data_IF_860715801350
#
_entry.id   IF_860715801350
#
_cell.length_a   1.000
_cell.length_b   1.000
_cell.length_c   1.000
_cell.angle_alpha   90.00
_cell.angle_beta   90.00
_cell.angle_gamma   90.00
#
_symmetry.space_group_name_H-M   'P 1'
#
loop_
_entity.id
_entity.type
_entity.pdbx_description
1 polymer ?
#
# COMPACT_ATOMS: atom_id res chain seq x y z
N UNK A 1 27.80 40.44 -6.16
CA UNK A 1 26.73 40.24 -6.19
C UNK A 1 26.22 39.73 -7.52
N UNK A 2 26.32 38.62 -8.11
CA UNK A 2 25.59 38.00 -9.40
C UNK A 2 25.29 36.60 -9.15
N UNK A 3 24.01 35.89 -9.51
CA UNK A 3 23.77 35.00 -9.15
C UNK A 3 22.26 34.34 -9.04
N UNK A 4 21.72 35.87 -9.70
CA UNK A 4 20.29 36.00 -9.90
C UNK A 4 19.75 35.18 -10.77
N UNK A 5 20.34 35.67 -12.31
CA UNK A 5 19.79 35.55 -13.31
C UNK A 5 20.32 34.55 -14.04
N UNK A 6 20.46 33.34 -13.71
CA UNK A 6 20.92 32.09 -14.55
C UNK A 6 19.29 31.31 -14.06
N UNK A 7 18.42 31.11 -15.36
CA UNK A 7 17.68 30.19 -14.87
C UNK A 7 18.30 28.88 -14.92
N UNK A 8 18.20 27.80 -13.59
CA UNK A 8 18.43 26.86 -13.19
C UNK A 8 18.28 26.07 -14.69
N UNK A 9 19.74 25.16 -15.05
CA UNK A 9 19.71 24.22 -15.66
C UNK A 9 18.58 22.87 -15.91
N UNK A 10 17.66 23.05 -16.77
CA UNK A 10 16.67 22.09 -16.49
C UNK A 10 17.41 20.82 -16.44
N UNK A 11 18.71 20.52 -16.40
CA UNK A 11 19.23 18.93 -16.31
C UNK A 11 19.16 19.34 -14.30
N UNK A 12 19.93 20.16 -14.41
CA UNK A 12 19.95 20.55 -12.84
C UNK A 12 18.38 20.66 -11.83
N UNK A 13 18.33 20.44 -12.47
CA UNK A 13 16.25 20.87 -12.02
C UNK A 13 15.54 19.88 -12.11
N UNK A 14 15.73 18.53 -13.04
CA UNK A 14 15.79 17.13 -12.51
C UNK A 14 16.78 16.46 -12.10
N UNK A 15 17.27 16.71 -11.79
CA UNK A 15 18.62 15.49 -10.84
C UNK A 15 17.69 16.15 -9.35
N UNK A 16 17.39 17.67 -9.12
CA UNK A 16 17.06 17.71 -7.90
C UNK A 16 15.67 17.19 -7.82
N UNK A 17 14.90 17.32 -8.27
CA UNK A 17 13.19 16.70 -8.38
C UNK A 17 13.38 15.31 -8.17
N UNK A 18 14.52 14.67 -8.95
CA UNK A 18 14.77 12.80 -8.84
C UNK A 18 15.37 12.88 -7.42
N UNK A 19 16.09 13.51 -7.09
CA UNK A 19 16.68 13.46 -5.44
C UNK A 19 15.28 13.70 -4.21
N UNK A 20 14.92 14.79 -5.17
CA UNK A 20 13.61 15.26 -3.66
C UNK A 20 12.47 13.67 -4.02
N UNK A 21 12.48 13.24 -4.96
CA UNK A 21 11.14 12.04 -5.23
C UNK A 21 11.98 10.76 -4.40
N UNK A 22 13.22 11.09 -4.19
CA UNK A 22 13.96 9.30 -4.08
C UNK A 22 13.94 9.54 -2.31
N UNK A 23 13.80 11.34 -1.86
CA UNK A 23 13.80 11.36 -0.59
C UNK A 23 12.67 10.78 0.00
N UNK A 24 11.56 12.13 -0.21
CA UNK A 24 10.06 11.52 -0.41
C UNK A 24 9.77 10.07 -0.24
N UNK A 25 9.88 8.89 -1.38
CA UNK A 25 9.67 7.45 -1.04
C UNK A 25 10.59 7.10 -0.06
N UNK A 26 11.60 7.55 0.50
CA UNK A 26 12.44 6.90 1.75
C UNK A 26 11.90 7.42 3.08
N UNK A 27 11.38 8.66 3.04
CA UNK A 27 10.26 9.04 4.20
C UNK A 27 9.06 7.89 4.23
N UNK A 28 8.22 7.50 3.47
CA UNK A 28 7.71 6.96 3.51
C UNK A 28 7.45 6.11 3.63
N UNK A 29 8.43 4.92 3.13
CA UNK A 29 9.04 3.66 3.54
C UNK A 29 9.25 3.73 5.25
N UNK A 30 9.50 5.21 6.06
CA UNK A 30 9.66 4.89 7.10
C UNK A 30 8.63 5.74 7.83
N UNK A 31 7.91 5.78 7.34
CA UNK A 31 5.98 6.11 7.77
C UNK A 31 5.78 4.81 7.90
N UNK A 32 5.32 4.19 6.56
CA UNK A 32 4.48 2.93 6.67
C UNK A 32 5.66 1.53 7.99
N UNK A 33 6.87 1.24 7.87
CA UNK A 33 7.00 0.73 8.73
C UNK A 33 6.65 1.15 10.37
N UNK A 34 6.39 3.05 10.34
CA UNK A 34 5.90 3.01 11.68
C UNK A 34 4.62 2.69 12.11
N UNK A 35 3.58 3.27 10.83
CA UNK A 35 2.25 2.19 10.50
C UNK A 35 2.34 0.82 10.94
N UNK A 36 3.20 -0.05 10.15
CA UNK A 36 3.20 -1.48 10.63
C UNK A 36 3.55 -1.89 12.34
N UNK A 37 4.21 -0.85 13.11
CA UNK A 37 4.41 -1.20 14.29
C UNK A 37 3.14 -0.66 15.12
N UNK A 38 2.85 0.29 15.01
CA UNK A 38 1.40 0.47 15.10
C UNK A 38 -0.15 -0.34 15.15
N UNK A 39 0.00 -0.83 13.64
CA UNK A 39 -0.85 -2.16 13.47
C UNK A 39 -0.32 -2.98 14.49
N UNK A 40 0.59 -3.48 14.35
CA UNK A 40 0.47 -4.85 15.59
C UNK A 40 0.60 -4.47 17.21
N UNK A 41 0.31 -3.21 17.13
CA UNK A 41 0.15 -3.00 19.00
C UNK A 41 -1.14 -2.43 19.18
N UNK A 42 -2.15 -2.05 18.19
CA UNK A 42 -3.96 -2.13 17.98
C UNK A 42 -4.00 -3.53 18.07
N UNK A 43 -4.01 -4.53 17.15
CA UNK A 43 -3.63 -6.22 17.14
C UNK A 43 -3.59 -6.60 18.53
N UNK A 44 -2.31 -6.44 18.87
CA UNK A 44 -2.74 -6.99 20.64
C UNK A 44 -2.81 -6.52 21.46
N UNK A 45 -3.62 -5.28 21.66
CA UNK A 45 -4.49 -4.65 22.39
C UNK A 45 -5.94 -4.93 22.22
N UNK A 46 -6.84 -5.47 21.02
CA UNK A 46 -7.56 -6.09 20.66
C UNK A 46 -7.88 -6.99 21.09
N UNK A 47 -6.99 -7.85 21.05
CA UNK A 47 -6.76 -8.90 21.74
C UNK A 47 -6.71 -9.15 22.91
N UNK A 48 -6.17 -8.60 23.24
CA UNK A 48 -5.99 -8.31 25.41
C UNK A 48 -7.95 -7.94 25.58
N UNK A 49 -8.32 -6.88 24.98
CA UNK A 49 -9.79 -6.37 25.38
C UNK A 49 -10.88 -7.31 24.77
N UNK A 50 -10.53 -8.53 23.50
CA UNK A 50 -11.01 -9.37 23.65
C UNK A 50 -12.30 -10.50 24.69
N UNK A 51 -10.28 -10.59 25.29
CA UNK A 51 -9.97 -11.52 26.26
C UNK A 51 -10.74 -11.18 27.67
N UNK A 52 -11.12 -9.86 27.54
CA UNK A 52 -11.71 -9.39 29.00
C UNK A 52 -13.46 -9.35 28.56
N UNK A 53 -13.72 -9.50 27.26
CA UNK A 53 -15.18 -9.42 26.54
C UNK A 53 -15.75 -7.96 27.04
N UNK A 54 -14.43 -7.06 26.75
CA UNK A 54 -15.12 -5.50 26.36
C UNK A 54 -15.29 -5.51 25.08
N UNK A 55 -16.55 -5.47 24.34
CA UNK A 55 -16.68 -5.43 23.00
C UNK A 55 -16.95 -4.05 22.76
N UNK A 56 -17.12 -3.18 23.13
CA UNK A 56 -17.27 -1.95 23.01
C UNK A 56 -15.80 -1.23 22.39
N UNK A 57 -14.68 -1.63 23.29
CA UNK A 57 -13.58 -1.15 23.28
C UNK A 57 -12.77 -2.00 22.37
N UNK A 58 -13.02 -2.78 22.12
CA UNK A 58 -12.53 -3.96 20.99
C UNK A 58 -13.43 -3.17 19.04
N UNK A 59 -14.76 -2.31 19.79
CA UNK A 59 -15.32 -2.34 18.18
C UNK A 59 -14.57 -0.88 17.83
N UNK A 60 -14.32 -0.31 18.72
CA UNK A 60 -13.77 1.45 18.81
C UNK A 60 -12.12 1.02 18.17
N UNK A 61 -10.87 0.26 18.49
CA UNK A 61 -9.84 -0.01 18.33
C UNK A 61 -9.71 -0.73 16.79
N UNK A 62 -11.07 -1.61 16.72
CA UNK A 62 -11.22 -2.52 15.11
C UNK A 62 -11.03 -1.53 13.93
N UNK A 63 -12.17 -0.22 14.46
CA UNK A 63 -12.00 1.13 13.47
C UNK A 63 -10.79 1.93 12.97
N UNK A 64 -9.76 1.77 14.43
CA UNK A 64 -8.86 2.84 14.42
C UNK A 64 -7.34 1.53 13.62
N UNK A 65 -8.06 -0.10 13.80
CA UNK A 65 -6.85 -0.86 12.40
C UNK A 65 -7.07 -0.68 11.54
N UNK A 66 -8.25 -0.66 10.86
CA UNK A 66 -9.24 -0.38 9.43
C UNK A 66 -8.36 0.66 9.16
N UNK A 67 -8.45 2.24 9.89
CA UNK A 67 -7.99 2.92 9.25
C UNK A 67 -6.87 3.07 9.10
N UNK A 68 -5.80 2.77 10.08
CA UNK A 68 -4.49 2.61 9.60
C UNK A 68 -4.22 2.12 8.73
N UNK A 69 -4.84 0.38 8.47
CA UNK A 69 -4.70 -0.21 6.95
C UNK A 69 -4.95 0.46 5.61
N UNK A 70 -6.10 1.50 5.70
CA UNK A 70 -5.85 2.13 4.39
C UNK A 70 -5.00 2.70 4.76
N UNK A 71 -4.55 3.86 5.92
CA UNK A 71 -3.88 4.75 5.53
C UNK A 71 -1.96 4.24 4.71
N UNK A 72 -1.87 2.46 5.43
CA UNK A 72 -0.78 1.93 4.95
C UNK A 72 -0.89 2.04 3.05
N UNK A 73 -2.20 1.08 3.11
CA UNK A 73 -2.53 0.91 1.51
C UNK A 73 -2.36 2.31 0.88
N UNK A 74 -2.72 3.12 1.15
CA UNK A 74 -2.52 4.69 0.76
C UNK A 74 -1.50 5.10 0.32
N UNK A 75 -0.19 4.69 1.79
CA UNK A 75 1.19 5.37 1.19
C UNK A 75 1.93 4.46 0.00
N UNK A 76 1.25 2.92 -0.26
CA UNK A 76 1.91 2.46 -0.66
C UNK A 76 1.91 3.54 -2.58
N UNK A 77 0.23 3.18 -2.88
CA UNK A 77 -0.20 3.81 -4.21
C UNK A 77 0.59 5.52 -4.13
N UNK A 78 0.76 6.15 -3.10
CA UNK A 78 1.47 7.51 -2.93
C UNK A 78 3.06 6.79 -3.06
N UNK A 79 3.86 6.06 -2.80
CA UNK A 79 5.14 5.34 -3.41
C UNK A 79 5.18 5.29 -4.85
N UNK A 80 4.50 4.64 -5.37
CA UNK A 80 4.16 4.25 -6.61
C UNK A 80 3.82 5.54 -7.64
N UNK A 81 3.04 6.81 -7.48
CA UNK A 81 2.90 7.96 -7.72
C UNK A 81 4.11 8.63 -7.92
N UNK A 82 4.43 8.83 -6.79
CA UNK A 82 6.12 9.52 -6.73
C UNK A 82 6.89 9.05 -7.71
N UNK A 83 7.25 7.39 -8.26
CA UNK A 83 7.80 6.86 -8.57
C UNK A 83 7.47 7.13 -10.18
N UNK A 84 5.63 7.25 -10.53
CA UNK A 84 5.42 7.63 -11.85
C UNK A 84 5.84 8.95 -12.18
N UNK A 85 6.05 9.72 -11.20
CA UNK A 85 5.96 11.38 -11.41
C UNK A 85 7.87 11.20 -11.91
N UNK A 86 8.55 10.33 -11.12
CA UNK A 86 9.84 10.63 -11.69
C UNK A 86 10.16 10.21 -12.91
N UNK A 87 9.39 9.23 -13.32
CA UNK A 87 9.46 8.79 -14.74
C UNK A 87 8.86 9.93 -15.64
N UNK A 88 7.87 10.41 -15.65
CA UNK A 88 7.23 11.40 -16.34
C UNK A 88 8.29 12.67 -16.89
N UNK A 89 8.97 12.91 -15.15
CA UNK A 89 9.83 14.02 -15.55
C UNK A 89 11.38 13.69 -15.97
N UNK A 90 11.76 12.80 -16.45
CA UNK A 90 12.68 11.84 -17.39
C UNK A 90 12.12 11.98 -18.74
N UNK A 91 10.75 11.80 -18.39
CA UNK A 91 10.10 11.65 -20.33
C UNK A 91 10.24 13.28 -20.69
N UNK A 92 9.86 14.43 -19.69
CA UNK A 92 9.59 15.66 -20.30
C UNK A 92 11.01 16.69 -20.54
N UNK A 93 12.37 15.69 -19.45
CA UNK A 93 13.74 16.30 -19.56
C UNK A 93 13.74 16.29 -21.42
N UNK A 94 13.74 14.95 -21.34
CA UNK A 94 14.53 14.11 -23.07
C UNK A 94 13.22 15.16 -24.19
N UNK A 95 12.14 14.84 -23.93
CA UNK A 95 10.91 16.01 -24.68
C UNK A 95 11.79 17.55 -24.44
N UNK A 96 12.43 17.99 -23.76
CA UNK A 96 12.66 19.21 -23.49
C UNK A 96 13.88 19.12 -24.51
N UNK A 97 15.07 18.28 -24.25
CA UNK A 97 16.16 18.33 -24.74
C UNK A 97 16.17 17.84 -26.43
N UNK A 98 14.58 17.29 -26.96
CA UNK A 98 14.89 17.05 -28.41
C UNK A 98 13.74 18.09 -29.02
N UNK A 99 13.42 19.29 -28.13
CA UNK A 99 12.54 20.39 -28.75
C UNK A 99 13.99 21.34 -28.86
N UNK A 100 15.02 21.08 -27.86
CA UNK A 100 16.12 21.95 -28.26
C UNK A 100 16.93 21.51 -29.25
N UNK A 101 16.91 20.66 -29.81
CA UNK A 101 17.77 20.07 -30.68
C UNK A 101 17.38 20.30 -31.96
N UNK A 102 15.94 19.78 -31.89
CA UNK A 102 15.02 19.95 -33.08
C UNK A 102 14.83 21.75 -33.61
N UNK A 103 14.88 22.72 -32.39
CA UNK A 103 15.17 23.96 -32.61
C UNK A 103 16.77 24.51 -33.28
N UNK A 104 17.28 24.08 -33.11
CA UNK A 104 18.56 24.11 -33.60
C UNK A 104 18.80 23.41 -34.80
N UNK A 105 18.52 22.32 -35.40
CA UNK A 105 17.93 21.53 -36.33
C UNK A 105 17.27 22.79 -37.27
N UNK A 106 16.17 22.84 -36.85
CA UNK A 106 15.42 24.04 -37.50
C UNK A 106 15.72 25.73 -37.89
N UNK A 107 16.96 25.85 -37.20
CA UNK A 107 17.76 26.84 -37.61
C UNK A 107 18.83 26.93 -38.56
N UNK A 108 19.43 25.31 -38.36
CA UNK A 108 20.49 25.01 -39.65
C UNK A 108 19.20 24.71 -40.95
N UNK A 109 18.52 24.24 -40.32
CA UNK A 109 17.30 24.05 -41.60
C UNK A 109 16.94 25.21 -42.28
N UNK A 110 16.25 26.39 -41.59
CA UNK A 110 16.29 27.62 -42.26
C UNK A 110 17.31 27.93 -42.87
N UNK A 111 18.37 27.60 -42.59
CA UNK A 111 19.76 28.44 -43.74
C UNK A 111 19.65 27.18 -44.97
N UNK A 112 19.33 25.82 -44.62
CA UNK A 112 19.65 24.91 -45.62
C UNK A 112 18.29 25.05 -46.50
N UNK A 113 16.57 24.53 -46.56
CA UNK A 113 16.06 26.11 -46.39
C UNK A 113 15.68 26.64 -47.86
N UNK A 114 16.90 27.25 -47.80
CA UNK A 114 16.78 28.65 -49.16
C UNK A 114 17.55 27.30 -50.47
N UNK A 115 17.38 26.06 -50.13
CA UNK A 115 17.50 25.02 -51.22
C UNK A 115 16.86 23.30 -50.48
N UNK A 116 15.63 23.38 -49.94
CA UNK A 116 15.58 21.98 -49.63
C UNK A 116 13.69 22.43 -49.32
N UNK A 117 12.18 21.30 -49.51
CA UNK A 117 11.20 22.11 -49.34
C UNK A 117 11.01 21.99 -47.91
N UNK A 118 10.34 23.00 -47.23
CA UNK A 118 9.44 22.52 -45.58
C UNK A 118 8.48 21.72 -45.17
N UNK A 119 8.47 21.13 -45.97
CA UNK A 119 6.86 20.29 -46.36
C UNK A 119 7.09 18.79 -45.39
N UNK A 120 7.97 18.23 -45.58
CA UNK A 120 8.18 17.32 -44.83
C UNK A 120 8.28 17.38 -43.38
N UNK A 121 9.27 18.48 -42.81
CA UNK A 121 9.30 18.78 -41.56
C UNK A 121 7.89 18.77 -40.94
N UNK A 122 7.10 19.73 -41.58
CA UNK A 122 5.39 20.58 -41.33
C UNK A 122 4.34 19.05 -40.47
N UNK A 123 4.85 17.99 -41.57
CA UNK A 123 4.69 16.52 -41.74
C UNK A 123 4.68 16.12 -40.34
N UNK A 124 6.24 15.48 -40.36
CA UNK A 124 6.93 14.74 -39.04
C UNK A 124 6.10 15.49 -37.68
N UNK A 125 6.57 17.17 -37.40
CA UNK A 125 5.89 17.79 -36.18
C UNK A 125 4.54 17.81 -35.98
N UNK A 126 3.29 17.49 -37.13
CA UNK A 126 2.12 16.96 -36.85
C UNK A 126 2.02 15.67 -36.18
N UNK A 127 2.84 14.76 -36.80
CA UNK A 127 2.12 13.54 -36.74
C UNK A 127 3.24 12.94 -34.97
N UNK A 128 4.12 14.20 -34.33
CA UNK A 128 4.73 13.95 -33.35
C UNK A 128 3.80 14.32 -32.32
N UNK A 129 2.71 15.62 -32.80
CA UNK A 129 1.87 16.00 -31.59
C UNK A 129 0.80 15.28 -31.70
N UNK A 130 0.34 14.15 -32.61
CA UNK A 130 -1.10 13.29 -32.45
C UNK A 130 -0.02 12.35 -31.97
N UNK A 131 1.01 11.73 -31.47
CA UNK A 131 1.39 10.53 -30.98
C UNK A 131 1.42 11.34 -29.47
N UNK A 132 1.94 12.49 -29.30
CA UNK A 132 2.23 13.30 -27.40
C UNK A 132 0.69 13.17 -27.44
N UNK A 133 -0.14 13.51 -27.83
CA UNK A 133 -1.68 13.98 -27.02
C UNK A 133 -2.43 11.90 -27.46
N UNK A 134 -2.19 11.36 -27.92
CA UNK A 134 -2.83 10.02 -27.54
C UNK A 134 -1.85 9.32 -26.22
N UNK A 135 -0.43 9.60 -26.21
CA UNK A 135 0.30 9.28 -24.68
C UNK A 135 -0.25 9.90 -23.74
N UNK A 136 -0.98 11.39 -23.59
CA UNK A 136 -1.51 12.00 -22.89
C UNK A 136 -2.96 11.45 -22.47
N UNK A 137 -3.49 10.93 -23.47
CA UNK A 137 -5.28 10.59 -22.82
C UNK A 137 -4.96 9.09 -22.05
N UNK A 138 -3.63 8.40 -22.79
CA UNK A 138 -3.10 6.99 -21.95
C UNK A 138 -2.86 7.87 -20.46
N UNK A 139 -2.23 8.54 -20.33
CA UNK A 139 -2.04 8.76 -19.03
C UNK A 139 -3.02 9.39 -17.84
N UNK A 140 -4.03 9.84 -18.58
CA UNK A 140 -5.26 10.27 -18.19
C UNK A 140 -6.15 9.19 -17.49
N UNK A 141 -6.60 8.55 -18.45
CA UNK A 141 -6.82 7.41 -17.95
C UNK A 141 -6.77 6.14 -17.23
N UNK A 142 -5.52 5.94 -16.96
CA UNK A 142 -4.69 5.38 -16.01
C UNK A 142 -4.77 6.24 -14.39
N UNK A 143 -4.70 7.65 -14.86
CA UNK A 143 -4.98 8.05 -13.24
C UNK A 143 -6.11 7.90 -12.87
N UNK A 144 -7.53 8.33 -13.42
CA UNK A 144 -8.80 7.65 -13.22
C UNK A 144 -8.99 6.62 -12.62
N UNK A 145 -8.72 5.34 -13.58
CA UNK A 145 -8.51 4.35 -12.89
C UNK A 145 -7.81 3.63 -11.80
N UNK A 146 -6.67 4.35 -11.36
CA UNK A 146 -5.84 4.51 -10.06
C UNK A 146 -6.47 5.55 -9.14
N UNK A 147 -7.64 5.89 -9.44
CA UNK A 147 -8.18 7.02 -8.23
C UNK A 147 -9.40 6.27 -7.98
N UNK A 148 -10.24 5.81 -8.96
CA UNK A 148 -11.46 5.07 -8.57
C UNK A 148 -11.22 3.52 -8.25
N UNK A 149 -9.86 2.95 -8.12
CA UNK A 149 -9.79 1.69 -6.78
C UNK A 149 -9.06 2.51 -5.62
N UNK A 150 -8.99 3.59 -5.66
CA UNK A 150 -8.47 4.61 -4.48
C UNK A 150 -9.83 5.36 -3.30
N UNK A 151 -10.44 5.59 -4.27
CA UNK A 151 -11.90 6.29 -3.58
C UNK A 151 -13.16 5.24 -3.22
N UNK A 152 -13.22 3.94 -3.92
CA UNK A 152 -14.13 2.96 -3.45
C UNK A 152 -13.93 2.37 -1.93
N UNK A 153 -13.64 3.53 -0.73
CA UNK A 153 -13.01 2.78 0.35
C UNK A 153 -14.18 3.51 1.43
N UNK A 154 -15.26 4.15 0.71
CA UNK A 154 -15.87 5.34 1.63
C UNK A 154 -16.96 4.81 2.57
N UNK A 155 -17.72 3.83 2.52
CA UNK A 155 -19.28 3.30 2.70
C UNK A 155 -18.88 2.84 3.97
N UNK A 156 -19.75 3.57 4.92
CA UNK A 156 -19.58 3.22 6.03
C UNK A 156 -19.85 1.81 6.46
N UNK A 157 -21.32 1.51 5.99
CA UNK A 157 -21.75 0.32 6.63
C UNK A 157 -20.68 -0.86 6.10
N UNK A 158 -20.01 -0.79 4.59
CA UNK A 158 -18.84 -1.67 4.73
C UNK A 158 -17.69 -1.90 6.16
N UNK A 159 -17.77 -0.39 5.88
CA UNK A 159 -16.12 -0.38 7.07
C UNK A 159 -16.97 -1.08 8.38
N UNK A 160 -18.19 -1.16 8.99
CA UNK A 160 -18.97 -2.33 10.13
C UNK A 160 -18.98 -3.27 9.97
N UNK A 161 -18.95 -3.92 8.67
CA UNK A 161 -18.75 -5.41 8.56
C UNK A 161 -17.56 -5.92 8.51
N UNK A 162 -16.24 -4.33 8.21
CA UNK A 162 -15.03 -5.22 7.59
C UNK A 162 -14.41 -5.72 9.38
N UNK A 163 -15.13 -4.14 9.87
CA UNK A 163 -14.66 -4.51 11.74
C UNK A 163 -15.11 -5.90 12.07
N UNK A 164 -16.28 -6.09 11.86
CA UNK A 164 -16.85 -7.59 12.08
C UNK A 164 -16.02 -8.31 11.76
N UNK A 165 -15.88 -8.55 10.36
CA UNK A 165 -14.73 -9.38 9.91
C UNK A 165 -12.96 -9.56 10.38
N UNK A 166 -12.70 -8.60 10.59
CA UNK A 166 -11.26 -8.03 11.32
C UNK A 166 -11.49 -8.92 12.62
N UNK A 167 -12.22 -8.40 13.38
CA UNK A 167 -12.73 -8.86 14.82
C UNK A 167 -12.72 -10.83 14.78
N UNK A 168 -13.60 -11.22 13.94
CA UNK A 168 -13.49 -12.52 13.87
C UNK A 168 -12.14 -13.12 12.88
N UNK A 169 -11.42 -12.60 12.42
CA UNK A 169 -10.09 -12.87 11.73
C UNK A 169 -9.21 -13.19 13.07
N UNK A 170 -9.46 -12.01 13.59
CA UNK A 170 -8.60 -11.48 14.95
C UNK A 170 -8.99 -12.85 15.97
N UNK A 171 -10.06 -13.13 15.97
CA UNK A 171 -10.61 -14.34 17.21
C UNK A 171 -10.39 -16.01 16.35
N UNK A 172 -10.17 -16.04 15.13
CA UNK A 172 -10.18 -17.16 14.35
C UNK A 172 -8.43 -17.63 14.13
N UNK A 173 -7.76 -16.78 14.02
CA UNK A 173 -6.20 -16.41 14.37
C UNK A 173 -6.10 -17.11 15.98
N UNK A 174 -6.37 -16.25 16.77
CA UNK A 174 -6.25 -16.81 17.99
C UNK A 174 -6.67 -18.02 18.72
N UNK A 175 -8.23 -18.83 18.46
CA UNK A 175 -8.70 -20.29 18.53
C UNK A 175 -7.33 -20.95 17.46
N UNK A 176 -7.24 -20.64 16.61
CA UNK A 176 -6.16 -21.25 15.65
C UNK A 176 -4.48 -21.24 16.87
N UNK A 177 -4.03 -20.38 16.69
CA UNK A 177 -2.77 -20.41 17.42
C UNK A 177 -2.61 -21.05 18.78
N UNK A 178 -4.36 -21.46 19.61
CA UNK A 178 -4.20 -22.23 20.74
C UNK A 178 -4.18 -23.58 20.31
N UNK A 179 -5.23 -23.95 19.12
CA UNK A 179 -5.29 -25.17 18.81
C UNK A 179 -3.93 -25.57 18.34
N UNK A 180 -3.19 -25.24 18.10
CA UNK A 180 -1.64 -24.95 17.33
C UNK A 180 -0.92 -25.69 18.51
N UNK A 181 -1.41 -24.96 19.84
CA UNK A 181 -0.11 -25.39 20.72
C UNK A 181 -0.23 -26.78 21.08
N UNK A 182 0.90 -27.78 20.93
CA UNK A 182 0.37 -29.04 21.59
C UNK A 182 0.16 -29.12 22.77
N UNK A 183 -0.80 -29.88 23.03
CA UNK A 183 -1.24 -30.01 24.71
C UNK A 183 0.09 -30.73 25.00
N UNK A 184 0.67 -30.28 26.20
CA UNK A 184 1.17 -30.92 26.62
C UNK A 184 0.82 -32.09 27.47
N UNK A 185 1.26 -33.78 27.40
CA UNK A 185 0.26 -34.51 27.82
C UNK A 185 0.42 -34.00 29.54
N UNK A 186 -0.51 -33.81 29.75
CA UNK A 186 -0.26 -34.44 31.75
C UNK A 186 -0.19 -35.35 32.07
N UNK A 187 1.13 -35.69 31.88
CA UNK A 187 1.45 -37.14 32.39
C UNK A 187 2.34 -36.97 33.59
N UNK A 188 1.66 -36.53 34.63
CA UNK A 188 2.11 -36.84 36.08
C UNK A 188 0.75 -37.06 36.72
N UNK A 189 0.77 -38.37 36.86
CA UNK A 189 -0.35 -38.86 38.73
C UNK A 189 -1.30 -39.12 38.64
N UNK A 190 -2.09 -39.86 38.19
CA UNK A 190 -3.30 -41.17 38.91
C UNK A 190 -4.16 -41.74 38.08
N UNK A 191 -4.28 -42.71 37.17
CA UNK A 191 -4.92 -43.61 36.45
C UNK A 191 -5.67 -43.90 37.55
N UNK A 192 -7.01 -43.43 37.78
CA UNK A 192 -8.09 -43.84 38.58
C UNK A 192 -9.12 -44.75 37.33
N UNK A 193 -8.84 -46.28 37.32
CA UNK A 193 -9.44 -46.55 36.30
C UNK A 193 -11.18 -46.31 36.71
N UNK A 194 -11.82 -46.65 36.13
CA UNK A 194 -13.64 -46.41 36.06
C UNK A 194 -13.88 -48.00 36.72
N UNK A 195 -14.29 -47.75 38.26
CA UNK A 195 -14.62 -49.25 38.73
C UNK A 195 -15.99 -49.21 37.52
N UNK A 196 -15.93 -51.08 37.99
CA UNK A 196 -17.57 -51.52 37.32
C UNK A 196 -18.37 -51.31 37.99
N UNK A 197 -19.68 -51.50 37.39
CA UNK A 197 -20.80 -51.64 38.23
C UNK A 197 -20.62 -52.80 39.05
N UNK A 198 -20.74 -53.99 38.98
CA UNK A 198 -20.28 -55.21 39.66
C UNK A 198 -19.35 -54.38 41.22
N UNK A 199 -18.18 -53.82 40.79
CA UNK A 199 -17.59 -53.49 42.03
C UNK A 199 -17.91 -52.56 43.19
N UNK A 200 -18.98 -51.57 42.66
CA UNK A 200 -19.66 -51.06 43.28
C UNK A 200 -20.95 -51.62 44.47
N UNK A 201 -21.48 -53.12 43.57
CA UNK A 201 -22.35 -53.69 44.32
C UNK A 201 -22.18 -54.36 45.74
N UNK A 202 -20.71 -55.26 45.16
CA UNK A 202 -19.71 -55.58 46.51
C UNK A 202 -19.84 -54.80 47.69
N UNK A 203 -19.06 -53.86 47.00
CA UNK A 203 -19.03 -52.62 47.65
C UNK A 203 -20.26 -52.41 49.06
N UNK A 204 -21.43 -51.92 48.17
CA UNK A 204 -23.15 -52.02 48.74
C UNK A 204 -23.69 -53.29 49.72
N UNK A 205 -23.09 -54.59 49.61
CA UNK A 205 -23.18 -56.09 50.01
C UNK A 205 -22.55 -55.69 51.80
N UNK A 206 -20.99 -55.21 51.36
CA UNK A 206 -20.19 -55.10 52.78
C UNK A 206 -20.71 -54.55 53.94
N UNK A 207 -21.69 -53.36 53.12
CA UNK A 207 -22.00 -52.15 54.45
C UNK A 207 -23.85 -52.43 54.84
N UNK A 208 -23.92 -53.83 54.45
CA UNK A 208 -25.43 -54.15 54.98
C UNK A 208 -25.61 -55.55 55.92
N UNK A 209 -24.06 -55.82 56.24
CA UNK A 209 -24.63 -56.98 57.37
C UNK A 209 -24.04 -56.02 58.82
#
# INVERSE_FOLDING_TARGET
MSSWFNKPDPKAQMRENNKNIRKANRELESDRRALERREKELENEIKKLAKQGQKESCAVLAKQLVQLRHQKTKSIGMSSRLTGIGAQNNHLYSMNKMSEVMGSTVNTMKTMEKQMPAERLAKNMREFQIAQERLGLSEEMMNDALENILDESGDEEEQNAIVNQVLDEIGIEYQSKLANVPKVPTSVGTAAKPMSDKDIENMLAQLRD
#
